data_IF_603946028753
#
_entry.id   IF_603946028753
#
_cell.length_a   1.000
_cell.length_b   1.000
_cell.length_c   1.000
_cell.angle_alpha   90.00
_cell.angle_beta   90.00
_cell.angle_gamma   90.00
#
_symmetry.space_group_name_H-M   'P 1'
#
loop_
_entity.id
_entity.type
_entity.pdbx_description
1 polymer ?
#
# COMPACT_ATOMS: atom_id res chain seq x y z
N UNK A 1 7.55 7.49 -2.47
CA UNK A 1 6.87 7.46 -1.65
C UNK A 1 7.74 5.97 -1.13
N UNK A 2 7.51 5.04 -1.31
CA UNK A 2 7.71 3.73 -0.78
C UNK A 2 9.10 4.21 0.50
N UNK A 3 9.69 5.12 -0.27
CA UNK A 3 10.80 5.30 1.14
C UNK A 3 10.06 5.94 2.80
N UNK A 4 9.26 7.04 2.51
CA UNK A 4 8.28 7.12 3.31
C UNK A 4 8.09 6.63 4.47
N UNK A 5 7.26 5.08 3.48
CA UNK A 5 7.15 4.12 4.28
C UNK A 5 7.85 3.18 5.42
N UNK A 6 9.17 3.50 4.26
CA UNK A 6 10.48 2.41 5.17
C UNK A 6 11.05 3.01 6.31
N UNK A 7 10.74 4.60 6.56
CA UNK A 7 11.45 5.71 7.49
C UNK A 7 10.06 5.37 8.36
N UNK A 8 8.93 5.63 8.05
CA UNK A 8 8.06 5.68 9.17
C UNK A 8 7.97 6.78 8.93
N UNK A 9 7.97 7.61 7.98
CA UNK A 9 7.27 9.36 8.20
C UNK A 9 5.80 9.56 7.47
N UNK A 10 5.00 9.92 8.99
CA UNK A 10 3.52 9.70 7.96
C UNK A 10 2.66 8.43 7.39
N UNK A 11 3.40 7.55 8.17
CA UNK A 11 3.01 6.23 7.79
C UNK A 11 1.56 5.52 7.31
N UNK A 12 0.47 6.15 8.45
CA UNK A 12 -0.88 5.53 7.97
C UNK A 12 -1.41 6.80 6.16
N UNK A 13 -0.87 8.06 6.30
CA UNK A 13 -1.35 8.71 4.67
C UNK A 13 -0.68 7.95 3.79
N UNK A 14 0.52 7.79 3.64
CA UNK A 14 1.24 7.28 2.98
C UNK A 14 0.72 6.31 3.05
N UNK A 15 0.37 4.91 3.32
CA UNK A 15 0.14 3.89 3.22
C UNK A 15 -1.28 3.85 2.51
N UNK A 16 -2.37 4.78 2.95
CA UNK A 16 -3.69 5.35 2.27
C UNK A 16 -3.21 5.61 1.06
N UNK A 17 -2.60 6.54 0.67
CA UNK A 17 -1.99 6.71 -0.54
C UNK A 17 -1.36 5.64 -2.03
N UNK A 18 -0.77 5.08 -1.32
CA UNK A 18 -0.17 3.46 -1.56
C UNK A 18 -1.38 2.63 -1.91
N UNK A 19 -1.86 2.26 -1.55
CA UNK A 19 -3.08 1.46 -1.33
C UNK A 19 -4.48 2.65 -2.68
N UNK A 20 -4.43 3.58 -2.42
CA UNK A 20 -5.35 4.18 -3.60
C UNK A 20 -4.58 4.39 -5.06
N UNK A 21 -3.66 4.25 -5.22
CA UNK A 21 -2.87 3.94 -6.55
C UNK A 21 -3.06 2.66 -6.71
N UNK A 22 -2.47 1.55 -5.35
CA UNK A 22 -2.64 0.07 -6.21
C UNK A 22 -4.16 -0.03 -6.65
N UNK A 23 -5.51 0.24 -6.40
CA UNK A 23 -6.39 0.07 -6.48
C UNK A 23 -6.19 1.02 -7.90
N UNK A 24 -6.06 2.12 -8.59
CA UNK A 24 -6.24 2.68 -9.54
C UNK A 24 -5.61 1.83 -10.37
N UNK A 25 -3.92 1.63 -10.07
CA UNK A 25 -3.48 1.11 -11.15
C UNK A 25 -3.30 -0.07 -11.85
N UNK A 26 -4.17 -1.15 -10.82
CA UNK A 26 -4.59 -2.32 -10.94
C UNK A 26 -6.06 -2.39 -12.15
N UNK A 27 -6.61 -1.21 -12.06
CA UNK A 27 -8.13 -1.05 -12.95
C UNK A 27 -7.93 -0.65 -13.75
N UNK A 28 -6.77 0.33 -13.63
CA UNK A 28 -6.88 0.96 -15.25
C UNK A 28 -5.85 -0.29 -16.34
N UNK A 29 -4.63 -0.31 -16.16
CA UNK A 29 -3.45 -1.21 -16.24
C UNK A 29 -4.20 -2.95 -16.56
N UNK A 30 -5.33 -3.72 -16.19
CA UNK A 30 -5.07 -5.09 -15.85
C UNK A 30 -6.54 -5.18 -15.84
N UNK A 31 -7.55 -4.01 -15.53
CA UNK A 31 -9.14 -4.34 -15.52
C UNK A 31 -9.88 -5.02 -17.08
N UNK A 32 -10.10 -6.19 -17.42
CA UNK A 32 -10.35 -6.12 -18.56
C UNK A 32 -9.53 -6.60 -20.29
N UNK A 33 -8.19 -6.34 -19.98
CA UNK A 33 -7.36 -6.55 -20.91
C UNK A 33 -7.15 -8.48 -20.98
N UNK A 34 -6.62 -8.08 -22.48
CA UNK A 34 -6.48 -9.91 -22.83
C UNK A 34 -7.24 -10.36 -24.30
N UNK A 35 -8.54 -9.93 -24.24
CA UNK A 35 -9.18 -9.50 -25.59
C UNK A 35 -9.68 -11.51 -25.30
N UNK A 36 -9.63 -12.21 -27.05
CA UNK A 36 -9.83 -13.14 -26.99
C UNK A 36 -8.62 -14.64 -26.70
N UNK A 37 -7.64 -13.72 -26.14
CA UNK A 37 -6.79 -14.54 -25.83
C UNK A 37 -6.36 -15.31 -24.55
N UNK A 38 -7.04 -16.35 -24.05
CA UNK A 38 -6.99 -17.30 -22.60
C UNK A 38 -5.51 -16.41 -22.13
N UNK A 39 -4.30 -16.81 -22.59
CA UNK A 39 -3.31 -16.93 -21.78
C UNK A 39 -2.73 -15.09 -20.89
N UNK A 40 -3.37 -13.98 -22.47
CA UNK A 40 -2.99 -12.83 -21.89
C UNK A 40 -4.04 -12.32 -21.03
N UNK A 41 -5.58 -13.01 -21.33
CA UNK A 41 -6.25 -12.71 -20.36
C UNK A 41 -6.11 -13.32 -18.52
N UNK A 42 -5.63 -13.75 -18.70
CA UNK A 42 -5.07 -14.64 -17.60
C UNK A 42 -3.94 -14.26 -16.67
N UNK A 43 -2.75 -13.60 -17.59
CA UNK A 43 -2.02 -12.91 -17.09
C UNK A 43 -2.27 -11.05 -16.27
N UNK A 44 -3.14 -10.99 -17.05
CA UNK A 44 -3.61 -9.82 -17.23
C UNK A 44 -4.79 -9.77 -15.63
N UNK A 45 -5.57 -11.09 -15.32
CA UNK A 45 -6.20 -10.66 -14.15
C UNK A 45 -5.48 -11.22 -12.99
N UNK A 46 -4.04 -12.11 -12.68
CA UNK A 46 -3.04 -12.23 -11.76
C UNK A 46 -2.53 -11.13 -11.30
N UNK A 47 -1.97 -9.74 -12.78
CA UNK A 47 -1.70 -8.79 -11.99
C UNK A 47 -2.65 -7.59 -11.34
N UNK A 48 -3.41 -7.94 -11.97
CA UNK A 48 -5.13 -7.25 -11.78
C UNK A 48 -4.95 -7.62 -9.91
N UNK A 49 -4.96 -9.21 -9.44
CA UNK A 49 -5.09 -9.66 -8.17
C UNK A 49 -3.78 -9.47 -7.62
N UNK A 50 -2.64 -9.33 -7.97
CA UNK A 50 -1.41 -8.82 -7.32
C UNK A 50 -1.44 -7.32 -6.91
N UNK A 51 -2.69 -6.57 -7.49
CA UNK A 51 -2.08 -4.72 -7.18
C UNK A 51 -3.65 -4.75 -6.24
N UNK A 52 -4.52 -5.36 -5.92
CA UNK A 52 -5.37 -5.68 -4.89
C UNK A 52 -4.85 -5.85 -3.56
N UNK A 53 -4.48 -7.27 -3.77
CA UNK A 53 -3.33 -7.96 -2.62
C UNK A 53 -2.41 -6.71 -2.09
N UNK A 54 -1.23 -5.80 -2.89
CA UNK A 54 -0.89 -4.91 -2.09
C UNK A 54 -1.40 -3.86 -1.58
N UNK A 55 -2.90 -3.14 -2.42
CA UNK A 55 -3.80 -2.27 -1.65
C UNK A 55 -4.43 -3.10 -0.24
N UNK A 56 -4.48 -3.95 -0.22
CA UNK A 56 -5.07 -4.73 1.30
C UNK A 56 -3.83 -4.87 2.06
N UNK A 57 -2.74 -5.00 1.81
CA UNK A 57 -1.37 -5.18 2.58
C UNK A 57 -1.24 -3.42 3.53
N UNK A 58 -1.15 -2.55 2.22
CA UNK A 58 -1.30 -0.66 2.77
C UNK A 58 -2.12 -0.39 3.49
N UNK A 59 -3.34 -0.96 3.10
CA UNK A 59 -5.06 -0.20 4.10
C UNK A 59 -4.34 -1.09 5.72
N UNK A 60 -4.00 -2.53 5.71
CA UNK A 60 -3.97 -2.99 6.59
C UNK A 60 -2.31 -2.45 7.78
N UNK A 61 -1.57 -1.67 6.87
CA UNK A 61 -0.39 -0.88 7.82
C UNK A 61 -1.05 0.27 8.21
N UNK A 62 -1.90 1.07 7.01
CA UNK A 62 -2.36 2.17 7.82
C UNK A 62 -3.42 2.16 8.89
N UNK A 63 -4.10 0.95 8.88
CA UNK A 63 -4.55 0.76 10.13
C UNK A 63 -3.77 0.34 11.52
N UNK A 64 -2.87 -0.51 10.99
CA UNK A 64 -1.92 -0.40 12.21
C UNK A 64 -1.20 0.66 12.65
N UNK A 65 -1.15 1.54 11.99
CA UNK A 65 0.07 2.98 12.18
C UNK A 65 1.05 2.46 12.39
N UNK A 66 2.21 3.62 12.67
CA UNK A 66 3.84 3.74 12.88
C UNK A 66 4.00 2.70 13.76
N UNK A 67 5.33 1.85 13.55
CA UNK A 67 5.54 0.60 14.57
C UNK A 67 6.68 1.00 15.12
N UNK A 68 7.39 0.21 16.19
CA UNK A 68 8.30 0.92 17.55
C UNK A 68 9.19 1.62 16.41
N UNK A 69 9.88 0.90 15.01
CA UNK A 69 11.20 1.39 15.31
C UNK A 69 10.82 2.57 13.96
N UNK A 70 9.56 2.94 13.72
CA UNK A 70 9.26 4.11 13.02
C UNK A 70 9.95 5.55 13.66
N UNK A 71 10.57 6.71 12.76
CA UNK A 71 10.48 7.70 13.24
C UNK A 71 8.82 8.43 13.73
N UNK A 72 7.97 8.36 13.37
CA UNK A 72 6.46 8.38 14.05
C UNK A 72 6.57 8.05 14.83
N UNK A 73 6.82 6.77 15.34
CA UNK A 73 6.36 6.02 16.58
C UNK A 73 7.51 6.83 17.91
N UNK A 74 8.71 6.94 17.20
CA UNK A 74 9.91 7.22 18.22
C UNK A 74 9.25 8.30 18.99
N UNK A 75 8.72 9.64 17.83
CA UNK A 75 8.75 10.38 18.19
C UNK A 75 7.22 10.69 19.15
N UNK A 76 6.31 10.40 18.77
CA UNK A 76 5.07 9.50 19.85
C UNK A 76 5.67 8.97 21.45
N UNK A 77 6.72 8.64 21.55
CA UNK A 77 6.92 7.68 22.46
C UNK A 77 7.82 9.28 22.94
N UNK A 78 8.77 9.95 22.76
CA UNK A 78 9.57 11.21 23.04
C UNK A 78 8.69 11.58 23.84
N UNK A 79 7.53 12.08 23.48
CA UNK A 79 6.49 13.22 23.83
C UNK A 79 5.97 12.28 25.48
N UNK A 80 5.43 11.17 25.49
CA UNK A 80 5.01 10.16 26.23
C UNK A 80 5.98 10.41 27.47
N UNK A 81 7.31 10.28 27.25
CA UNK A 81 8.60 10.28 28.55
C UNK A 81 8.32 11.61 29.08
N UNK A 82 7.94 12.35 28.14
CA UNK A 82 8.21 13.91 28.75
C UNK A 82 7.46 14.48 29.32
N UNK A 83 5.96 14.10 29.65
CA UNK A 83 4.98 14.45 30.37
C UNK A 83 4.28 13.50 31.48
#
# INVERSE_FOLDING_TARGET
AGLLILVGLKTPIVALLLAAFCIAAGFIGHYGQGGDDPTLTFMHSQMLMKDIALSGGFLALAMAGAGAYSIDGRMLRIGAETT
#
